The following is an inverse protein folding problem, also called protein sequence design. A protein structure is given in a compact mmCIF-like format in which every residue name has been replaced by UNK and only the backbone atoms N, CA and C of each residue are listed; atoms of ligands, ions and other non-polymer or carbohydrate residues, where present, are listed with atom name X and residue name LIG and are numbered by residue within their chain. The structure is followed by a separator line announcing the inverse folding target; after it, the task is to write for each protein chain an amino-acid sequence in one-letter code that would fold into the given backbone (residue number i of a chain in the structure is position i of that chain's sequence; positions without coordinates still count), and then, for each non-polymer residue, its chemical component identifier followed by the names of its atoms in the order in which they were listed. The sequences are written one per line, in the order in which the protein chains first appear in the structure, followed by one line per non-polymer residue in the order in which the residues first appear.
data_IF_478337527452
#
_entry.id   IF_478337527452
#
_cell.length_a   1.000
_cell.length_b   1.000
_cell.length_c   1.000
_cell.angle_alpha   90.00
_cell.angle_beta   90.00
_cell.angle_gamma   90.00
#
_symmetry.space_group_name_H-M   'P 1'
#
loop_
_entity.id
_entity.type
_entity.pdbx_description
1 polymer ?
#
# COMPACT_ATOMS: atom_id res chain seq x y z
N UNK A 1 -6.91 -13.43 -0.90
CA UNK A 1 -7.80 -12.33 -0.58
C UNK A 1 -6.54 -11.17 -0.22
N UNK A 2 -6.64 -10.25 -0.57
CA UNK A 2 -5.61 -9.24 -0.71
C UNK A 2 -5.81 -8.52 0.69
N UNK A 3 -5.07 -8.42 1.80
CA UNK A 3 -4.93 -7.59 3.13
C UNK A 3 -4.81 -6.07 2.58
N UNK A 4 -5.76 -5.42 3.45
CA UNK A 4 -5.92 -3.90 3.22
C UNK A 4 -5.99 -3.31 4.69
N UNK A 5 -5.12 -2.24 5.01
CA UNK A 5 -4.99 -2.18 6.69
C UNK A 5 -5.13 -0.37 6.13
N UNK A 6 -5.96 0.07 7.61
CA UNK A 6 -6.22 1.82 7.33
C UNK A 6 -5.31 2.52 7.90
N UNK A 7 -4.38 1.93 8.81
CA UNK A 7 -2.88 2.79 9.18
C UNK A 7 -1.76 1.94 8.72
N UNK A 8 -1.40 3.37 8.80
CA UNK A 8 0.65 2.84 8.64
C UNK A 8 1.04 2.20 9.46
N UNK A 9 1.78 1.16 8.88
CA UNK A 9 2.41 0.39 9.70
C UNK A 9 3.73 -0.16 8.91
N UNK A 10 4.70 -0.53 9.13
CA UNK A 10 5.88 -0.77 8.61
C UNK A 10 6.06 -2.30 7.69
N UNK A 11 6.37 -2.71 6.82
CA UNK A 11 6.03 -3.74 5.65
C UNK A 11 4.96 -3.25 5.11
N UNK A 12 4.31 -2.39 4.78
CA UNK A 12 3.07 -1.45 4.52
C UNK A 12 3.36 -0.63 3.33
N UNK A 13 3.36 -0.10 2.80
CA UNK A 13 2.93 0.62 1.46
C UNK A 13 1.67 1.43 1.21
N UNK A 14 1.55 2.67 1.14
CA UNK A 14 0.20 3.30 0.69
C UNK A 14 0.03 3.52 -0.45
N UNK A 15 -1.56 2.60 -0.67
CA UNK A 15 -1.68 2.67 -2.30
C UNK A 15 -2.63 3.73 -2.38
N UNK A 16 -3.11 4.94 -3.66
CA UNK A 16 -3.90 5.84 -3.53
C UNK A 16 -4.81 5.59 -5.11
N UNK A 17 -6.07 5.15 -5.14
CA UNK A 17 -6.79 4.91 -6.41
C UNK A 17 -7.35 6.20 -6.51
N UNK A 18 -7.08 6.91 -7.74
CA UNK A 18 -7.51 8.43 -8.01
C UNK A 18 -8.67 8.23 -9.08
N UNK A 19 -9.87 8.70 -8.72
CA UNK A 19 -11.06 8.28 -9.39
C UNK A 19 -11.76 9.71 -10.45
N UNK A 20 -11.93 9.60 -11.62
CA UNK A 20 -13.05 10.62 -12.29
C UNK A 20 -14.36 10.66 -11.44
N UNK A 21 -14.86 11.66 -12.36
CA UNK A 21 -16.87 12.12 -11.98
C UNK A 21 -17.55 11.20 -11.88
N UNK A 22 -17.29 10.23 -12.94
CA UNK A 22 -17.84 8.29 -12.84
C UNK A 22 -17.50 7.74 -12.34
N UNK A 23 -16.48 7.62 -11.01
CA UNK A 23 -16.39 6.86 -10.25
C UNK A 23 -15.06 5.61 -10.92
N UNK A 24 -14.78 5.69 -11.73
CA UNK A 24 -13.66 5.30 -12.69
C UNK A 24 -12.21 5.67 -12.03
N UNK A 25 -11.56 4.34 -12.33
CA UNK A 25 -9.85 4.67 -11.43
C UNK A 25 -9.25 4.99 -12.61
N UNK A 26 -8.41 6.22 -12.82
CA UNK A 26 -7.97 6.94 -13.76
C UNK A 26 -6.11 6.94 -13.50
N UNK A 27 -6.09 6.45 -12.11
CA UNK A 27 -4.44 6.67 -11.71
C UNK A 27 -4.43 5.56 -10.38
N UNK A 28 -3.26 5.19 -10.49
CA UNK A 28 -2.62 4.38 -8.83
C UNK A 28 -1.31 4.99 -8.85
N UNK A 29 -1.69 5.70 -7.38
CA UNK A 29 -0.32 6.22 -6.52
C UNK A 29 0.44 4.97 -5.60
N UNK A 30 1.44 4.98 -5.37
CA UNK A 30 2.22 4.09 -5.00
C UNK A 30 3.42 5.14 -3.83
N UNK A 31 3.32 4.82 -2.70
CA UNK A 31 4.51 4.98 -2.03
C UNK A 31 4.09 6.03 -0.53
N UNK A 32 4.52 5.53 0.54
CA UNK A 32 4.45 6.39 1.76
C UNK A 32 4.24 7.65 1.86
N UNK A 33 5.23 8.39 1.07
CA UNK A 33 5.19 10.00 0.82
C UNK A 33 4.17 10.76 0.34
N UNK A 34 3.46 9.69 -1.11
CA UNK A 34 2.42 10.07 -1.81
C UNK A 34 1.27 11.36 -0.72
N UNK A 35 1.11 12.15 -1.22
CA UNK A 35 -0.06 12.69 -0.79
C UNK A 35 -0.68 13.33 -2.14
N UNK A 36 -1.86 13.05 -2.43
CA UNK A 36 -2.71 13.47 -3.28
C UNK A 36 -4.21 14.29 -2.95
N UNK A 37 -4.16 15.45 -3.56
CA UNK A 37 -5.24 16.13 -3.52
C UNK A 37 -6.27 15.86 -4.50
N UNK A 38 -6.24 14.77 -5.14
CA UNK A 38 -7.27 14.35 -6.32
C UNK A 38 -8.46 13.42 -5.41
N UNK A 39 -9.42 13.34 -5.73
CA UNK A 39 -10.94 13.01 -5.14
C UNK A 39 -10.15 11.07 -5.15
N UNK A 40 -10.21 10.01 -4.07
CA UNK A 40 -10.13 9.04 -4.30
C UNK A 40 -9.89 8.03 -3.09
N UNK A 41 -9.50 6.60 -2.97
CA UNK A 41 -9.23 5.84 -1.98
C UNK A 41 -8.20 5.42 -1.37
N UNK A 42 -7.82 5.44 -0.40
CA UNK A 42 -6.57 5.13 0.23
C UNK A 42 -6.18 4.05 1.04
N UNK A 43 -5.62 2.90 0.59
CA UNK A 43 -5.28 1.82 1.55
C UNK A 43 -3.88 1.82 1.77
N UNK A 44 -3.20 1.15 2.79
CA UNK A 44 -2.24 0.57 3.10
C UNK A 44 -2.24 -0.97 2.93
N UNK A 45 -0.77 -1.27 1.76
CA UNK A 45 -0.86 -3.01 1.56
C UNK A 45 0.31 -3.72 1.71
N UNK A 46 0.40 -4.75 1.99
CA UNK A 46 1.99 -5.27 1.59
C UNK A 46 2.58 -4.90 0.38
N UNK A 47 3.83 -4.50 1.01
CA UNK A 47 5.25 -4.41 -0.21
C UNK A 47 4.97 -5.57 -1.88
N UNK A 48 4.79 -6.32 -1.57
CA UNK A 48 4.86 -7.34 -2.88
C UNK A 48 3.46 -7.38 -3.41
N UNK A 49 2.32 -6.63 -2.73
CA UNK A 49 0.87 -6.40 -3.24
C UNK A 49 1.52 -4.75 -3.93
N UNK A 50 1.76 -3.82 -3.42
CA UNK A 50 2.00 -2.83 -4.33
C UNK A 50 2.97 -2.62 -4.90
N UNK A 51 4.02 -3.77 -5.11
CA UNK A 51 4.82 -4.18 -6.12
C UNK A 51 4.02 -4.81 -7.67
N UNK A 52 3.18 -4.99 -7.41
CA UNK A 52 1.70 -5.84 -8.41
C UNK A 52 0.51 -5.12 -8.19
N UNK A 53 0.91 -3.79 -8.02
CA UNK A 53 -1.17 -3.51 -8.07
C UNK A 53 -1.42 -2.83 -8.93
N UNK A 54 -1.07 -3.01 -9.94
CA UNK A 54 -1.63 -3.28 -11.23
C UNK A 54 -2.15 -4.70 -11.90
N UNK A 55 -2.13 -5.39 -11.34
CA UNK A 55 -2.77 -6.84 -10.73
C UNK A 55 -4.13 -6.61 -10.01
N UNK A 56 -4.56 -5.72 -9.53
CA UNK A 56 -5.15 -5.35 -8.41
C UNK A 56 -6.46 -4.33 -9.11
N UNK A 57 -7.51 -4.33 -8.65
CA UNK A 57 -8.55 -3.57 -8.63
C UNK A 57 -9.37 -3.23 -7.84
N UNK A 58 -9.88 -1.86 -7.99
CA UNK A 58 -10.57 -0.89 -6.58
C UNK A 58 -12.26 -1.99 -6.91
N UNK A 59 -12.96 -2.28 -6.23
CA UNK A 59 -14.30 -2.53 -6.15
C UNK A 59 -15.04 -1.76 -4.95
N UNK A 60 -16.03 -1.67 -4.83
CA UNK A 60 -17.10 -1.14 -4.15
C UNK A 60 -17.65 -2.31 -3.75
N UNK A 61 -17.68 -2.72 -2.66
CA UNK A 61 -19.11 -3.39 -1.49
C UNK A 61 -19.95 -2.63 -1.00
N UNK A 62 -20.87 -2.23 -1.44
CA UNK A 62 -21.54 -0.91 -0.98
C UNK A 62 -21.11 0.05 -1.39
N UNK A 63 -21.22 0.68 0.15
CA UNK A 63 -20.32 1.53 0.43
C UNK A 63 -18.73 1.72 0.93
N UNK A 64 -18.40 0.34 0.87
CA UNK A 64 -17.06 0.07 1.31
C UNK A 64 -16.18 -0.30 0.53
N UNK A 65 -14.81 0.65 -0.48
CA UNK A 65 -14.35 0.50 -1.09
C UNK A 65 -13.01 -1.00 -0.80
N UNK A 66 -13.04 -1.71 -1.84
CA UNK A 66 -11.67 -2.85 -1.51
C UNK A 66 -11.23 -3.22 -2.46
N UNK A 67 -10.00 -3.79 -2.36
CA UNK A 67 -9.30 -4.07 -2.78
C UNK A 67 -9.16 -5.57 -3.41
N UNK A 68 -9.29 -6.25 -4.40
CA UNK A 68 -9.20 -7.57 -4.81
C UNK A 68 -8.28 -7.64 -6.02
N UNK A 69 -8.05 -8.82 -6.28
CA UNK A 69 -7.22 -9.44 -7.42
C UNK A 69 -7.96 -9.26 -9.25
N UNK A 70 -7.45 -8.74 -9.90
CA UNK A 70 -8.21 -8.54 -11.25
C UNK A 70 -8.80 -10.10 -11.69
N UNK A 71 -9.80 -10.36 -12.36
CA UNK A 71 -9.94 -11.38 -12.72
C UNK A 71 -8.87 -11.84 -13.68
N UNK A 72 -8.68 -13.16 -13.59
CA UNK A 72 -7.24 -13.91 -14.42
C UNK A 72 -6.32 -13.70 -13.97
N UNK A 73 -6.27 -12.90 -13.12
CA UNK A 73 -4.15 -12.35 -12.51
C UNK A 73 -4.16 -13.05 -11.40
N UNK A 74 -3.15 -13.47 -10.63
CA UNK A 74 -2.66 -13.92 -9.68
C UNK A 74 -1.58 -13.47 -8.52
N UNK A 75 -1.58 -12.79 -7.32
CA UNK A 75 -0.44 -11.74 -6.92
C UNK A 75 0.63 -13.21 -6.43
N UNK A 76 1.75 -13.11 -6.35
CA UNK A 76 2.96 -14.04 -6.02
C UNK A 76 3.54 -12.91 -4.76
N UNK A 77 3.24 -14.03 -3.76
CA UNK A 77 3.15 -14.13 -2.42
C UNK A 77 4.52 -14.75 -2.12
N UNK A 78 5.80 -13.97 -1.96
CA UNK A 78 6.95 -14.19 -1.80
C UNK A 78 7.39 -15.29 -0.50
N UNK A 79 8.13 -16.53 -0.91
CA UNK A 79 8.34 -17.04 0.19
C UNK A 79 9.15 -16.73 1.06
N UNK A 80 8.54 -16.14 2.04
CA UNK A 80 9.90 -14.90 2.69
C UNK A 80 10.47 -16.42 3.84
N UNK A 81 11.79 -16.48 3.80
CA UNK A 81 12.66 -17.21 4.46
C UNK A 81 13.10 -16.61 5.77
N UNK A 82 13.73 -17.03 6.73
CA UNK A 82 13.53 -16.36 8.21
C UNK A 82 14.58 -15.42 8.11
N UNK A 83 15.65 -15.51 7.09
CA UNK A 83 16.53 -14.52 6.86
C UNK A 83 15.95 -13.00 6.39
N UNK A 84 15.02 -13.37 5.31
CA UNK A 84 14.28 -12.28 4.62
C UNK A 84 13.76 -11.36 5.39
N UNK A 85 12.87 -12.57 6.54
CA UNK A 85 11.66 -12.17 7.29
C UNK A 85 12.71 -11.21 8.43
N UNK A 86 13.61 -11.21 8.50
CA UNK A 86 14.69 -10.70 9.85
C UNK A 86 15.36 -9.34 8.86
N UNK A 87 15.18 -9.45 7.48
CA UNK A 87 16.09 -8.34 7.03
C UNK A 87 14.87 -7.43 6.85
N UNK A 88 13.70 -7.77 6.55
CA UNK A 88 12.56 -6.93 6.86
C UNK A 88 12.26 -6.49 8.03
N UNK A 89 12.58 -7.51 9.11
CA UNK A 89 12.60 -6.33 10.50
C UNK A 89 13.61 -5.32 10.47
N UNK A 90 14.69 -6.08 10.15
CA UNK A 90 16.15 -4.67 10.34
C UNK A 90 15.39 -3.45 9.68
N UNK A 91 15.23 -3.89 8.64
CA UNK A 91 14.96 -2.18 7.24
C UNK A 91 13.55 -1.51 8.11
N UNK A 92 12.68 -2.17 8.75
CA UNK A 92 11.65 -1.60 9.50
C UNK A 92 12.13 -0.93 10.64
N UNK A 93 12.84 -1.44 11.21
CA UNK A 93 13.61 -0.67 12.90
C UNK A 93 14.73 0.39 12.17
N UNK A 94 15.02 0.33 11.16
CA UNK A 94 16.00 1.44 10.66
C UNK A 94 14.85 2.53 9.80
N UNK A 95 13.55 2.09 9.42
CA UNK A 95 12.72 3.74 8.86
C UNK A 95 12.44 4.20 9.89
N UNK A 96 11.81 3.19 11.43
CA UNK A 96 11.23 3.77 12.27
C UNK A 96 12.40 4.87 12.86
N UNK A 97 13.23 4.48 13.03
CA UNK A 97 14.19 5.27 13.80
C UNK A 97 14.74 6.66 12.81
N UNK A 98 15.22 6.02 11.57
CA UNK A 98 15.13 7.54 10.64
C UNK A 98 13.98 8.57 9.95
N UNK A 99 12.45 8.35 10.47
CA UNK A 99 11.38 8.78 10.87
C UNK A 99 11.40 9.56 12.03
N UNK A 100 11.84 9.34 12.91
CA UNK A 100 11.88 9.75 14.23
C UNK A 100 12.25 10.75 14.32
N UNK A 101 14.11 10.46 13.55
CA UNK A 101 15.28 11.84 13.62
C UNK A 101 14.72 12.38 12.49
N UNK A 102 14.20 12.57 11.72
CA UNK A 102 13.20 13.75 10.78
C UNK A 102 12.47 14.52 11.56
N UNK A 103 11.38 14.05 12.69
CA UNK A 103 10.75 14.72 13.21
C UNK A 103 11.13 15.74 14.44
N UNK A 104 12.56 14.90 14.74
CA UNK A 104 12.89 15.82 16.15
C UNK A 104 14.19 17.14 15.40
N UNK A 105 14.44 16.68 14.36
CA UNK A 105 15.53 17.03 13.70
C UNK A 105 14.59 18.84 13.00
N UNK A 106 13.09 18.58 12.70
CA UNK A 106 12.40 19.58 12.64
C UNK A 106 11.42 20.96 12.88
N UNK A 107 12.00 20.43 14.43
CA UNK A 107 10.98 21.73 15.59
C UNK A 107 12.24 22.50 15.74
#
# INVERSE_FOLDING_TARGET
MIETYSRNAPGRIKVFFVLDENDNVTSIKTGNRVVSTDQGFQFFVDNYVADQIDKCELYLDGFTPKLRVKEGETIFVPELSEREREIERLKYELEVLQNEEEVINAE
#
